data_IF_443710221242
#
_entry.id   IF_443710221242
#
_cell.length_a   1.000
_cell.length_b   1.000
_cell.length_c   1.000
_cell.angle_alpha   90.00
_cell.angle_beta   90.00
_cell.angle_gamma   90.00
#
_symmetry.space_group_name_H-M   'P 1'
#
loop_
_entity.id
_entity.type
_entity.pdbx_description
1 polymer ?
#
# COMPACT_ATOMS: atom_id res chain seq x y z
N UNK A 1 -14.11 11.87 12.23
CA UNK A 1 -13.48 12.85 10.86
C UNK A 1 -15.00 13.15 10.79
N UNK A 2 -15.29 14.72 10.10
CA UNK A 2 -16.39 15.36 9.71
C UNK A 2 -16.92 15.07 8.11
N UNK A 3 -16.49 13.96 7.57
CA UNK A 3 -16.67 13.90 6.21
C UNK A 3 -18.13 13.06 6.14
N UNK A 4 -18.77 13.31 5.87
CA UNK A 4 -20.40 12.70 5.53
C UNK A 4 -20.11 11.52 5.14
N UNK A 5 -20.78 9.81 5.73
CA UNK A 5 -20.83 9.33 5.05
C UNK A 5 -20.96 8.92 3.03
N UNK A 6 -21.00 7.77 2.86
CA UNK A 6 -20.92 7.31 1.36
C UNK A 6 -22.50 7.85 1.02
N UNK A 7 -23.49 7.34 1.61
CA UNK A 7 -24.92 8.19 1.54
C UNK A 7 -24.78 9.96 1.24
N UNK A 8 -24.17 10.72 1.87
CA UNK A 8 -24.07 11.86 1.32
C UNK A 8 -23.55 12.38 -0.38
N UNK A 9 -22.83 11.57 -0.32
CA UNK A 9 -22.00 11.64 -2.06
C UNK A 9 -23.51 11.08 -3.14
N UNK A 10 -24.22 9.93 -2.68
CA UNK A 10 -25.05 9.00 -3.34
C UNK A 10 -26.59 10.19 -3.64
N UNK A 11 -26.68 10.52 -2.83
CA UNK A 11 -27.68 11.52 -2.78
C UNK A 11 -27.23 12.95 -3.51
N UNK A 12 -26.01 13.56 -3.22
CA UNK A 12 -25.73 14.67 -4.45
C UNK A 12 -25.65 14.12 -5.62
N UNK A 13 -25.18 13.28 -6.08
CA UNK A 13 -24.82 12.61 -7.36
C UNK A 13 -26.52 12.16 -7.60
N UNK A 14 -27.41 12.13 -7.14
CA UNK A 14 -29.07 11.91 -7.29
C UNK A 14 -29.21 13.31 -7.69
N UNK A 15 -28.95 14.24 -7.04
CA UNK A 15 -29.50 15.78 -7.20
C UNK A 15 -28.66 16.27 -8.11
N UNK A 16 -27.36 16.03 -8.50
CA UNK A 16 -26.72 16.36 -9.57
C UNK A 16 -27.07 16.06 -10.93
N UNK A 17 -27.49 14.92 -10.87
CA UNK A 17 -27.82 14.11 -12.31
C UNK A 17 -29.24 14.50 -12.62
N UNK A 18 -29.83 14.74 -11.76
CA UNK A 18 -31.69 15.52 -11.61
C UNK A 18 -31.49 17.20 -12.52
N UNK A 19 -30.49 18.02 -12.06
CA UNK A 19 -30.58 19.03 -12.23
C UNK A 19 -29.92 19.19 -13.38
N UNK A 20 -28.48 18.78 -13.66
CA UNK A 20 -28.03 18.47 -14.77
C UNK A 20 -29.08 18.14 -16.33
N UNK A 21 -29.90 17.42 -16.29
CA UNK A 21 -30.80 16.77 -16.88
C UNK A 21 -32.01 17.97 -17.30
N UNK A 22 -32.50 18.59 -16.34
CA UNK A 22 -33.53 19.90 -15.98
C UNK A 22 -33.02 20.48 -16.87
N UNK A 23 -31.56 21.13 -16.75
CA UNK A 23 -30.63 22.38 -17.08
C UNK A 23 -30.34 22.07 -18.97
N UNK A 24 -30.98 20.96 -19.51
CA UNK A 24 -30.51 20.38 -21.06
C UNK A 24 -28.63 20.53 -21.02
N UNK A 25 -27.88 20.30 -19.62
CA UNK A 25 -27.04 20.24 -19.91
C UNK A 25 -25.89 18.88 -20.08
N UNK A 26 -24.67 18.48 -20.52
CA UNK A 26 -24.18 17.13 -20.32
C UNK A 26 -23.07 17.60 -19.27
N UNK A 27 -23.37 17.35 -17.89
CA UNK A 27 -22.16 17.40 -16.66
C UNK A 27 -21.58 16.20 -16.09
N UNK A 28 -20.85 16.40 -15.94
CA UNK A 28 -20.44 14.94 -15.70
C UNK A 28 -19.41 14.99 -13.91
N UNK A 29 -19.92 14.38 -12.75
CA UNK A 29 -18.72 14.02 -11.95
C UNK A 29 -17.45 13.84 -11.33
N UNK A 30 -16.35 14.50 -11.48
CA UNK A 30 -14.98 14.17 -11.75
C UNK A 30 -14.76 14.11 -10.03
N UNK A 31 -14.63 13.03 -9.59
CA UNK A 31 -14.12 12.76 -8.32
C UNK A 31 -12.89 12.85 -7.66
N UNK A 32 -12.52 13.89 -6.80
CA UNK A 32 -11.06 14.11 -6.71
C UNK A 32 -10.91 13.61 -5.30
N UNK A 33 -9.57 12.36 -5.37
CA UNK A 33 -9.29 11.71 -4.12
C UNK A 33 -8.06 12.04 -3.39
N UNK A 34 -8.18 12.40 -2.10
CA UNK A 34 -6.72 12.81 -1.49
C UNK A 34 -6.42 11.30 -0.46
N UNK A 35 -5.08 10.63 -0.62
CA UNK A 35 -5.01 9.69 0.04
C UNK A 35 -4.13 9.89 1.26
N UNK A 36 -3.56 9.51 2.44
CA UNK A 36 -3.20 9.76 4.05
C UNK A 36 -3.45 10.82 4.87
N UNK A 37 -4.99 10.78 4.72
CA UNK A 37 -5.35 12.09 5.06
C UNK A 37 -5.40 11.72 6.67
N UNK A 38 -5.24 12.88 7.61
CA UNK A 38 -5.31 12.19 8.94
C UNK A 38 -6.28 11.85 9.64
N UNK A 39 -6.48 11.04 10.53
CA UNK A 39 -7.58 10.52 10.93
C UNK A 39 -7.96 8.88 9.87
N UNK A 40 -7.25 8.96 9.07
CA UNK A 40 -7.29 7.40 7.88
C UNK A 40 -6.31 6.59 8.04
N UNK A 41 -6.55 5.20 8.74
CA UNK A 41 -5.57 3.80 8.85
C UNK A 41 -6.27 2.97 7.08
N UNK A 42 -5.43 1.91 7.11
CA UNK A 42 -4.83 1.21 5.95
C UNK A 42 -6.05 0.55 5.93
N UNK A 43 -7.34 0.23 6.42
CA UNK A 43 -8.53 -0.31 6.27
C UNK A 43 -9.39 0.22 6.06
N UNK A 44 -9.56 1.69 6.17
CA UNK A 44 -10.30 2.51 5.43
C UNK A 44 -9.98 2.97 3.90
N UNK A 45 -8.52 2.92 3.82
CA UNK A 45 -8.24 2.92 2.34
C UNK A 45 -8.78 1.90 1.53
N UNK A 46 -8.50 0.50 2.33
CA UNK A 46 -8.79 -0.79 1.69
C UNK A 46 -10.48 -0.82 0.59
N UNK A 47 -11.45 0.07 1.92
CA UNK A 47 -12.96 -0.76 1.99
C UNK A 47 -12.81 0.77 0.88
N UNK A 48 -12.03 2.07 0.44
CA UNK A 48 -12.53 2.96 -0.51
C UNK A 48 -11.78 2.12 -1.70
N UNK A 49 -11.14 1.65 -1.76
CA UNK A 49 -10.27 1.03 -3.28
C UNK A 49 -11.47 -0.31 -3.39
N UNK A 50 -12.10 -0.85 -2.70
CA UNK A 50 -12.83 -1.38 -2.96
C UNK A 50 -14.53 -1.05 -3.22
N UNK A 51 -14.56 0.14 -2.55
CA UNK A 51 -15.73 0.98 -3.03
C UNK A 51 -15.37 1.74 -4.87
N UNK A 52 -14.17 2.27 -5.43
CA UNK A 52 -13.45 2.68 -6.61
C UNK A 52 -14.29 1.35 -6.92
N UNK A 53 -13.22 0.04 -7.06
CA UNK A 53 -13.98 -1.58 -8.18
C UNK A 53 -15.17 -1.29 -8.17
N UNK A 54 -16.20 -1.74 -7.04
CA UNK A 54 -17.15 -1.52 -7.15
C UNK A 54 -18.30 -0.84 -8.38
N UNK A 55 -17.90 0.77 -7.90
CA UNK A 55 -18.26 1.85 -9.06
C UNK A 55 -17.32 1.88 -10.18
N UNK A 56 -16.65 1.17 -10.52
CA UNK A 56 -15.45 0.99 -11.87
C UNK A 56 -14.68 2.51 -12.07
N UNK A 57 -14.62 3.15 -10.85
CA UNK A 57 -13.46 4.19 -10.90
C UNK A 57 -12.15 3.72 -11.12
N UNK A 58 -11.64 4.05 -11.91
CA UNK A 58 -9.95 4.12 -12.04
C UNK A 58 -9.02 5.33 -11.98
N UNK A 59 -7.87 5.30 -10.95
CA UNK A 59 -7.61 6.75 -10.45
C UNK A 59 -6.31 7.09 -11.16
N UNK A 60 -6.19 7.49 -12.25
CA UNK A 60 -5.07 7.94 -12.67
C UNK A 60 -4.10 8.90 -11.56
N UNK A 61 -4.74 10.23 -11.24
CA UNK A 61 -4.20 10.99 -10.26
C UNK A 61 -4.85 11.02 -9.13
N UNK A 62 -4.33 10.51 -8.22
CA UNK A 62 -4.26 10.55 -7.07
C UNK A 62 -3.07 11.44 -5.72
N UNK A 63 -3.27 12.16 -4.92
CA UNK A 63 -2.60 13.15 -4.26
C UNK A 63 -2.62 12.26 -2.50
N UNK A 64 -1.42 12.26 -2.31
CA UNK A 64 -1.08 12.42 -0.68
C UNK A 64 -1.88 13.65 -0.09
N UNK A 65 -2.57 13.61 0.64
CA UNK A 65 -2.38 14.90 1.93
C UNK A 65 -0.85 15.29 1.95
N UNK A 66 -1.35 16.32 1.88
CA UNK A 66 -0.10 17.79 1.98
C UNK A 66 -0.73 18.92 3.17
N UNK A 67 0.06 19.05 4.27
CA UNK A 67 -0.66 20.13 5.08
C UNK A 67 -0.79 21.05 4.81
N UNK A 68 -1.50 22.37 3.96
CA UNK A 68 -1.44 23.41 3.74
C UNK A 68 -2.03 24.19 5.21
N UNK A 69 -1.31 25.39 5.42
CA UNK A 69 -1.90 26.18 6.24
C UNK A 69 -4.01 26.70 6.76
N UNK A 70 -3.83 26.68 7.57
CA UNK A 70 -5.39 27.25 7.97
C UNK A 70 -6.76 26.20 7.86
N UNK A 71 -5.81 25.13 7.84
CA UNK A 71 -6.80 23.78 7.53
C UNK A 71 -7.01 22.91 9.21
N UNK A 72 -8.14 22.63 9.30
CA UNK A 72 -8.57 21.73 10.74
C UNK A 72 -7.92 20.90 10.39
N UNK A 73 -7.73 19.69 9.34
CA UNK A 73 -6.99 18.38 9.05
C UNK A 73 -5.18 18.84 8.97
N UNK A 74 -4.74 19.97 8.91
CA UNK A 74 -3.52 20.59 9.01
C UNK A 74 -3.36 20.63 11.08
N UNK A 75 -4.27 20.74 11.59
CA UNK A 75 -4.18 21.50 12.94
C UNK A 75 -4.07 19.70 13.41
N UNK A 76 -4.59 18.35 12.93
CA UNK A 76 -4.92 17.24 13.33
C UNK A 76 -3.49 16.57 12.94
N UNK A 77 -2.60 16.80 11.81
CA UNK A 77 -1.79 16.28 11.49
C UNK A 77 -0.29 16.37 11.94
N UNK A 78 -0.13 17.99 12.55
CA UNK A 78 0.78 18.41 13.22
C UNK A 78 0.21 17.71 15.14
N UNK A 79 -0.90 17.87 15.51
CA UNK A 79 -1.18 17.76 16.95
C UNK A 79 -1.60 16.21 17.09
N UNK A 80 -2.18 15.71 16.42
CA UNK A 80 -2.50 14.45 16.28
C UNK A 80 -3.74 14.46 17.05
N UNK A 81 -4.39 15.11 17.30
CA UNK A 81 -5.91 15.52 18.24
C UNK A 81 -6.78 16.27 17.20
N UNK A 82 -8.15 15.43 17.44
CA UNK A 82 -9.46 16.14 16.43
C UNK A 82 -9.78 17.87 16.89
N UNK A 83 -9.32 18.86 16.40
CA UNK A 83 -9.72 20.26 16.77
C UNK A 83 -11.39 20.78 17.34
N UNK A 84 -11.85 19.86 16.94
CA UNK A 84 -13.19 20.09 16.80
C UNK A 84 -14.16 19.73 17.85
N UNK A 85 -12.87 18.90 18.75
CA UNK A 85 -13.69 18.53 20.18
C UNK A 85 -13.19 19.19 21.25
N UNK A 86 -13.44 18.58 22.39
CA UNK A 86 -12.74 19.40 23.98
C UNK A 86 -11.60 18.62 23.75
N UNK A 87 -10.17 19.57 24.11
CA UNK A 87 -9.23 18.86 23.85
C UNK A 87 -8.90 19.08 25.50
N UNK A 88 -8.47 17.49 25.66
CA UNK A 88 -8.17 17.02 27.58
C UNK A 88 -7.13 16.20 27.95
N UNK A 89 -6.41 15.69 28.59
CA UNK A 89 -6.00 14.32 29.27
C UNK A 89 -6.58 13.31 28.22
N UNK A 90 -7.98 13.16 28.52
CA UNK A 90 -8.68 11.74 27.87
C UNK A 90 -8.79 11.74 26.36
N UNK A 91 -8.60 13.43 25.58
CA UNK A 91 -8.72 13.16 24.53
C UNK A 91 -8.41 12.08 23.47
N UNK A 92 -9.22 11.73 22.32
CA UNK A 92 -9.15 10.57 21.73
C UNK A 92 -7.59 10.91 20.51
N UNK A 93 -6.55 10.38 20.20
CA UNK A 93 -5.72 10.23 19.32
C UNK A 93 -5.83 10.06 18.28
N UNK A 94 -5.74 11.05 17.18
CA UNK A 94 -5.87 10.89 15.17
C UNK A 94 -4.68 10.33 14.73
N UNK A 95 -4.84 9.02 14.45
CA UNK A 95 -3.96 8.38 13.66
C UNK A 95 -3.53 9.67 12.24
N UNK A 96 -2.38 10.01 13.03
CA UNK A 96 -1.67 10.75 11.26
C UNK A 96 -0.91 9.46 10.62
N UNK A 97 -1.06 9.36 8.77
CA UNK A 97 0.06 8.62 8.10
C UNK A 97 1.36 9.72 7.26
N UNK A 98 2.32 9.84 8.35
CA UNK A 98 3.13 10.62 8.06
C UNK A 98 4.38 9.77 6.99
N UNK A 99 4.77 8.24 8.02
CA UNK A 99 5.24 7.59 7.00
C UNK A 99 5.59 7.01 5.57
N UNK A 100 7.06 7.28 4.92
CA UNK A 100 6.73 7.19 3.00
C UNK A 100 5.73 5.64 3.01
N UNK A 101 6.23 4.77 3.56
CA UNK A 101 5.98 3.19 3.30
C UNK A 101 4.27 3.67 3.43
N UNK A 102 3.64 4.09 4.11
CA UNK A 102 1.71 4.15 4.64
C UNK A 102 1.38 5.12 3.59
N UNK A 103 2.13 6.14 3.46
CA UNK A 103 1.29 7.16 2.17
C UNK A 103 1.59 6.42 0.69
N UNK A 104 2.68 5.85 0.55
CA UNK A 104 2.79 5.26 -0.78
C UNK A 104 1.54 3.97 -0.91
N UNK A 105 1.43 2.82 0.29
CA UNK A 105 0.85 2.06 0.62
C UNK A 105 -1.20 2.43 0.37
N UNK A 106 -1.19 3.74 0.91
CA UNK A 106 -2.69 4.83 0.94
C UNK A 106 -2.64 4.71 -0.83
N UNK A 107 -1.43 5.45 -1.38
CA UNK A 107 -1.96 6.34 -2.88
C UNK A 107 -2.03 4.55 -3.62
N UNK A 108 -1.28 3.68 -3.14
CA UNK A 108 -1.28 2.08 -4.20
C UNK A 108 -2.91 1.75 -4.39
N UNK A 109 -3.01 1.69 -2.72
CA UNK A 109 -4.45 1.45 -2.96
C UNK A 109 -5.58 1.62 -3.48
N UNK A 110 -5.94 3.21 -3.74
CA UNK A 110 -6.40 4.28 -4.84
C UNK A 110 -6.05 3.73 -6.33
N UNK A 111 -5.03 3.22 -6.54
CA UNK A 111 -4.56 3.25 -8.05
C UNK A 111 -4.34 1.56 -8.08
N UNK A 112 -5.49 1.21 -7.30
CA UNK A 112 -5.51 -0.48 -7.29
C UNK A 112 -5.40 -1.49 -8.76
N UNK A 113 -5.57 -0.75 -10.10
CA UNK A 113 -5.56 -1.48 -11.02
C UNK A 113 -4.31 -1.52 -11.99
N UNK A 114 -3.55 -0.67 -11.38
CA UNK A 114 -2.02 -0.90 -11.67
C UNK A 114 -1.67 -1.65 -11.54
N UNK A 115 -0.48 -2.58 -12.09
CA UNK A 115 0.06 -3.16 -12.10
C UNK A 115 1.44 -3.38 -11.06
N UNK A 116 2.10 -2.19 -11.19
CA UNK A 116 2.85 -2.04 -10.24
C UNK A 116 2.81 -1.70 -9.07
N UNK A 117 1.64 -1.44 -8.40
CA UNK A 117 1.30 -1.60 -6.81
C UNK A 117 0.61 -2.59 -6.65
N UNK A 118 0.64 -3.81 -7.14
CA UNK A 118 0.10 -5.09 -6.59
C UNK A 118 0.93 -5.81 -5.67
N UNK A 119 2.46 -6.06 -5.77
CA UNK A 119 3.21 -6.29 -4.33
C UNK A 119 2.88 -5.79 -3.42
N UNK A 120 2.31 -4.43 -3.16
CA UNK A 120 2.72 -3.71 -2.20
C UNK A 120 1.41 -4.19 -1.25
N UNK A 121 0.14 -3.88 -2.60
CA UNK A 121 -1.02 -4.13 -2.24
C UNK A 121 -1.50 -5.61 -1.24
N UNK A 122 -0.47 -6.64 -2.03
CA UNK A 122 -1.02 -7.67 -1.33
C UNK A 122 -0.12 -7.79 -0.44
N UNK A 123 1.06 -7.73 0.17
CA UNK A 123 1.31 -7.58 1.59
C UNK A 123 0.82 -6.99 2.19
N UNK A 124 0.54 -5.88 2.46
CA UNK A 124 -0.31 -4.90 2.75
C UNK A 124 -1.46 -6.14 3.43
N UNK A 125 -2.51 -6.44 2.27
CA UNK A 125 -3.42 -7.11 2.64
C UNK A 125 -3.37 -8.15 3.16
N UNK A 126 -2.29 -9.31 3.19
CA UNK A 126 -1.70 -10.30 3.88
C UNK A 126 -1.62 -10.07 5.46
N UNK A 127 -0.71 -8.57 5.54
CA UNK A 127 -0.65 -8.07 7.17
C UNK A 127 -1.64 -7.93 7.70
N UNK A 128 -2.52 -7.78 6.96
CA UNK A 128 -3.94 -7.30 7.42
C UNK A 128 -5.17 -8.15 7.87
N UNK A 129 -5.01 -9.50 7.02
CA UNK A 129 -5.37 -11.11 7.38
C UNK A 129 -6.51 -10.68 6.63
N UNK A 130 -6.60 -9.98 5.08
CA UNK A 130 -7.00 -9.58 4.21
C UNK A 130 -7.22 -10.96 2.99
N UNK A 131 -6.54 -12.10 2.78
CA UNK A 131 -5.99 -12.80 1.72
C UNK A 131 -7.59 -13.24 0.62
N UNK A 132 -8.56 -13.12 1.60
CA UNK A 132 -9.64 -12.92 0.60
C UNK A 132 -9.99 -11.97 -0.55
N UNK A 133 -9.17 -10.92 -0.30
CA UNK A 133 -9.05 -9.95 -1.73
C UNK A 133 -8.52 -10.05 -2.18
N UNK A 134 -7.50 -11.09 -2.29
CA UNK A 134 -6.19 -11.13 -3.50
C UNK A 134 -7.35 -12.68 -4.44
N UNK A 135 -7.02 -12.23 -5.76
CA UNK A 135 -7.71 -13.12 -6.86
C UNK A 135 -8.31 -12.62 -8.18
N UNK A 136 -8.62 -13.78 -8.21
CA UNK A 136 -9.53 -13.38 -10.13
C UNK A 136 -10.56 -13.12 -10.06
N UNK A 137 -11.53 -13.37 -8.76
CA UNK A 137 -13.30 -12.96 -8.76
C UNK A 137 -13.02 -11.39 -9.03
N UNK A 138 -14.74 -11.15 -9.46
CA UNK A 138 -14.65 -9.52 -9.29
C UNK A 138 -14.78 -9.31 -7.88
N UNK A 139 -14.82 -9.65 -6.77
CA UNK A 139 -15.12 -9.03 -5.57
C UNK A 139 -13.14 -9.30 -4.53
N UNK A 140 -12.49 -9.38 -5.21
CA UNK A 140 -11.28 -9.70 -4.85
C UNK A 140 -10.75 -7.80 -5.47
N UNK A 141 -9.75 -7.36 -4.57
CA UNK A 141 -9.29 -6.10 -5.22
C UNK A 141 -8.19 -6.27 -6.46
N UNK A 142 -7.04 -7.14 -6.16
CA UNK A 142 -6.03 -7.23 -6.81
C UNK A 142 -5.68 -8.74 -7.01
N UNK A 143 -5.18 -8.94 -8.49
CA UNK A 143 -4.99 -10.52 -8.65
C UNK A 143 -4.11 -11.10 -7.79
N UNK A 144 -4.33 -12.69 -8.14
CA UNK A 144 -2.98 -13.80 -7.33
C UNK A 144 -1.71 -13.40 -8.16
N UNK A 145 -0.73 -13.49 -7.27
CA UNK A 145 0.54 -13.73 -8.09
C UNK A 145 0.96 -14.35 -9.62
N UNK A 146 1.57 -13.65 -10.22
CA UNK A 146 1.74 -14.39 -11.50
C UNK A 146 2.70 -15.51 -11.31
N UNK A 147 2.89 -16.54 -11.89
CA UNK A 147 4.23 -17.64 -12.10
C UNK A 147 5.54 -17.06 -12.08
N UNK A 148 5.57 -15.82 -12.85
CA UNK A 148 6.87 -14.88 -12.82
C UNK A 148 7.04 -14.18 -11.97
N UNK A 149 6.28 -13.57 -11.78
CA UNK A 149 6.66 -12.87 -10.12
C UNK A 149 6.76 -13.81 -9.40
N UNK A 150 6.28 -14.61 -9.09
CA UNK A 150 6.66 -15.42 -7.88
C UNK A 150 8.45 -16.33 -8.34
N UNK A 151 8.63 -16.46 -9.56
CA UNK A 151 10.11 -17.18 -9.75
C UNK A 151 10.99 -15.73 -9.80
N UNK A 152 10.78 -14.67 -9.85
CA UNK A 152 11.35 -13.04 -9.78
C UNK A 152 11.68 -13.06 -8.29
N UNK A 153 10.39 -13.02 -7.35
CA UNK A 153 10.90 -13.00 -5.98
C UNK A 153 11.64 -14.26 -5.48
N UNK A 154 11.61 -15.21 -5.72
CA UNK A 154 12.86 -16.16 -5.42
C UNK A 154 13.98 -16.45 -6.27
N UNK A 155 14.58 -15.65 -7.02
CA UNK A 155 15.26 -14.70 -7.40
C UNK A 155 16.18 -14.00 -6.24
N UNK A 156 15.33 -12.97 -6.33
CA UNK A 156 15.65 -11.47 -5.58
C UNK A 156 16.07 -12.15 -4.15
N UNK A 157 15.05 -12.84 -3.29
CA UNK A 157 15.40 -13.65 -1.96
C UNK A 157 17.14 -14.50 -2.02
N UNK A 158 16.99 -15.23 -3.75
CA UNK A 158 18.71 -15.65 -3.63
C UNK A 158 19.85 -15.22 -3.38
N UNK A 159 19.51 -13.74 -4.06
CA UNK A 159 21.04 -12.98 -4.03
C UNK A 159 20.69 -12.07 -2.58
N UNK A 160 19.43 -11.82 -2.23
CA UNK A 160 19.74 -10.94 -0.99
C UNK A 160 20.55 -11.95 0.44
N UNK A 161 21.57 -11.77 0.67
CA UNK A 161 22.17 -11.68 1.92
C UNK A 161 21.32 -11.32 3.21
N UNK A 162 21.30 -11.63 4.94
CA UNK A 162 20.59 -10.82 5.29
C UNK A 162 22.12 -9.93 6.39
N UNK A 163 21.76 -8.71 6.31
CA UNK A 163 22.63 -8.20 6.90
C UNK A 163 23.07 -8.70 8.53
N UNK A 164 24.32 -8.86 8.37
CA UNK A 164 24.36 -9.65 9.77
C UNK A 164 25.00 -8.44 11.03
N UNK A 165 24.28 -8.39 12.09
CA UNK A 165 24.36 -7.22 12.63
C UNK A 165 24.75 -8.29 13.73
N UNK A 166 25.11 -7.51 15.25
CA UNK A 166 24.99 -8.01 16.86
C UNK A 166 24.04 -8.53 17.13
N UNK A 167 22.93 -8.73 16.32
CA UNK A 167 21.51 -9.26 17.44
C UNK A 167 21.13 -10.52 16.14
N UNK A 168 21.67 -10.97 15.27
CA UNK A 168 21.56 -11.84 14.44
C UNK A 168 22.34 -13.12 15.02
N UNK A 169 21.39 -14.20 14.89
CA UNK A 169 22.10 -15.74 15.90
C UNK A 169 23.23 -16.32 15.39
N UNK A 170 24.11 -16.53 16.06
CA UNK A 170 25.52 -16.80 16.01
C UNK A 170 25.72 -18.20 15.11
N UNK A 171 24.39 -18.73 15.13
CA UNK A 171 24.71 -20.23 13.68
C UNK A 171 24.55 -19.47 12.32
N UNK A 172 24.16 -18.11 12.18
CA UNK A 172 24.31 -17.62 10.80
C UNK A 172 25.59 -16.63 10.62
N UNK A 173 26.43 -16.24 11.55
CA UNK A 173 27.80 -15.94 11.42
C UNK A 173 29.00 -16.81 11.16
N UNK A 174 28.62 -18.18 11.71
CA UNK A 174 29.85 -18.70 11.24
C UNK A 174 29.94 -19.64 10.11
N UNK A 175 28.94 -19.50 8.82
CA UNK A 175 28.95 -19.43 7.70
C UNK A 175 30.09 -18.71 6.86
N UNK A 176 30.98 -18.37 7.27
CA UNK A 176 31.84 -18.21 6.53
C UNK A 176 33.16 -19.38 5.63
N UNK A 177 33.23 -19.04 4.50
CA UNK A 177 34.22 -19.56 3.66
C UNK A 177 35.49 -20.54 3.82
N UNK A 178 35.86 -20.94 4.78
CA UNK A 178 37.38 -20.87 4.64
C UNK A 178 37.56 -22.56 5.20
N UNK A 179 37.40 -23.27 3.88
CA UNK A 179 37.82 -24.45 3.65
C UNK A 179 37.56 -24.85 2.17
N UNK A 180 38.32 -23.58 1.76
CA UNK A 180 38.33 -24.40 -0.07
C UNK A 180 40.37 -24.18 -0.25
N UNK A 181 40.74 -25.21 0.72
CA UNK A 181 42.43 -25.41 0.07
C UNK A 181 42.73 -26.92 -0.12
N UNK A 182 43.54 -27.01 -1.49
CA UNK A 182 44.12 -28.06 -1.67
C UNK A 182 43.37 -29.68 -1.70
N UNK A 183 43.19 -30.35 -3.07
CA UNK A 183 43.97 -31.26 -3.37
C UNK A 183 43.73 -31.12 -5.30
N UNK A 184 45.07 -30.20 -6.11
CA UNK A 184 45.24 -31.08 -6.79
C UNK A 184 45.75 -32.21 -7.37
N UNK A 185 45.30 -33.22 -7.76
CA UNK A 185 46.03 -34.64 -7.81
C UNK A 185 46.39 -34.89 -9.35
N UNK A 186 47.70 -34.21 -9.00
CA UNK A 186 48.97 -34.34 -10.52
C UNK A 186 49.00 -36.18 -10.65
N UNK A 187 48.70 -35.92 -12.13
CA UNK A 187 49.03 -37.41 -12.79
C UNK A 187 50.63 -37.76 -13.11
N UNK A 188 51.14 -39.38 -12.88
CA UNK A 188 52.69 -39.34 -13.57
C UNK A 188 52.34 -39.11 -14.59
N UNK A 189 53.61 -38.82 -15.26
CA UNK A 189 53.80 -38.80 -16.43
C UNK A 189 54.19 -40.03 -17.34
N UNK A 190 54.09 -41.00 -18.32
CA UNK A 190 54.53 -42.02 -18.77
C UNK A 190 55.93 -41.97 -19.47
N UNK A 191 56.83 -42.47 -18.88
CA UNK A 191 57.91 -42.83 -19.21
C UNK A 191 58.10 -43.91 -20.44
N UNK A 192 58.17 -43.58 -21.93
CA UNK A 192 58.92 -44.24 -23.14
C UNK A 192 59.74 -45.08 -23.21
N UNK A 193 60.04 -46.48 -23.49
CA UNK A 193 60.96 -47.23 -23.94
C UNK A 193 60.28 -47.83 -25.31
#
# INVERSE_FOLDING_TARGET
MMKPGMGSYDRFKELFDTYSKQAGKEQYLIPYFISAHPGTRDEDMVNLALWLKKHRFRLDQVQNFYPSPLANSTTMYYTGKNPLGKIGYKSEEVVVPKGDKQRRLHKALLRYHDPANWPLIRQALEAMGKKHLIGSRRDCLVPAPTLDEMREARRQNRHTRPALTKHTPIAHQRQTPAAAGAKKRVKPKAVSR
#
